data_IF_572940610342
#
_entry.id   IF_572940610342
#
_cell.length_a   1.000
_cell.length_b   1.000
_cell.length_c   1.000
_cell.angle_alpha   90.00
_cell.angle_beta   90.00
_cell.angle_gamma   90.00
#
_symmetry.space_group_name_H-M   'P 1'
#
loop_
_entity.id
_entity.type
_entity.pdbx_description
1 polymer ?
#
# COMPACT_ATOMS: atom_id res chain seq x y z
N UNK A 1 6.52 -18.14 -1.69
CA UNK A 1 6.47 -18.67 -3.25
C UNK A 1 6.75 -17.30 -3.53
N UNK A 2 7.48 -17.34 -4.33
CA UNK A 2 8.40 -15.99 -5.41
C UNK A 2 7.94 -16.75 -6.45
N UNK A 3 7.05 -15.46 -6.80
CA UNK A 3 6.84 -15.71 -8.58
C UNK A 3 8.10 -15.35 -9.44
N UNK A 4 8.42 -15.84 -10.25
CA UNK A 4 9.64 -15.78 -11.30
C UNK A 4 10.76 -16.50 -10.66
N UNK A 5 10.60 -16.87 -9.16
CA UNK A 5 11.63 -17.40 -8.90
C UNK A 5 12.21 -18.77 -9.28
N UNK A 6 12.63 -19.42 -8.11
CA UNK A 6 13.08 -21.29 -8.77
C UNK A 6 11.79 -22.46 -8.10
N UNK A 7 10.93 -21.53 -7.82
CA UNK A 7 9.59 -22.14 -7.53
C UNK A 7 8.66 -22.36 -8.14
N UNK A 8 7.94 -22.59 -9.07
CA UNK A 8 6.37 -23.20 -9.96
C UNK A 8 5.41 -21.87 -9.06
N UNK A 9 4.91 -20.96 -9.51
CA UNK A 9 3.69 -20.39 -8.99
C UNK A 9 1.94 -21.22 -8.69
N UNK A 10 2.03 -20.93 -7.74
CA UNK A 10 0.66 -21.51 -7.44
C UNK A 10 -0.28 -20.46 -6.96
N UNK A 11 -1.75 -20.90 -6.68
CA UNK A 11 -2.93 -20.24 -6.01
C UNK A 11 -3.15 -20.45 -4.95
N UNK A 12 -3.53 -20.29 -4.05
CA UNK A 12 -3.44 -20.36 -2.46
C UNK A 12 -4.67 -22.00 -2.58
N UNK A 13 -5.54 -21.87 -3.70
CA UNK A 13 -6.22 -23.18 -3.65
C UNK A 13 -5.26 -24.58 -4.12
N UNK A 14 -4.76 -24.14 -5.45
CA UNK A 14 -3.48 -25.38 -5.42
C UNK A 14 -2.74 -25.50 -4.37
N UNK A 15 -2.17 -24.93 -3.70
CA UNK A 15 -1.54 -25.01 -2.84
C UNK A 15 -2.15 -26.07 -1.13
N UNK A 16 -3.37 -25.59 -1.11
CA UNK A 16 -3.98 -26.25 0.03
C UNK A 16 -4.86 -28.33 -0.80
N UNK A 17 -4.65 -27.94 -1.78
CA UNK A 17 -4.83 -29.67 -2.36
C UNK A 17 -3.61 -30.28 -2.14
N UNK A 18 -2.39 -29.49 -1.98
CA UNK A 18 -0.80 -30.12 -2.41
C UNK A 18 -0.66 -30.31 -0.97
N UNK A 19 -1.41 -29.91 -0.15
CA UNK A 19 -1.13 -30.27 1.59
C UNK A 19 -0.30 -29.04 2.26
N UNK A 20 -0.13 -27.71 1.67
CA UNK A 20 0.27 -26.85 2.96
C UNK A 20 -0.48 -25.87 3.07
N UNK A 21 -0.07 -25.68 4.47
CA UNK A 21 -1.08 -25.04 5.22
C UNK A 21 -0.93 -23.42 5.48
N UNK A 22 -0.29 -22.96 5.13
CA UNK A 22 0.30 -21.53 4.67
C UNK A 22 1.14 -20.93 3.68
N UNK A 23 0.58 -20.60 2.93
CA UNK A 23 1.24 -19.46 1.53
C UNK A 23 1.37 -18.15 1.50
N UNK A 24 2.39 -17.91 1.14
CA UNK A 24 3.27 -16.63 1.46
C UNK A 24 3.77 -16.13 0.17
N UNK A 25 3.53 -14.47 -0.17
CA UNK A 25 3.37 -13.99 -0.99
C UNK A 25 4.39 -13.25 -1.27
N UNK A 26 5.81 -13.45 -0.78
CA UNK A 26 7.00 -11.64 -0.04
C UNK A 26 6.85 -10.52 -1.16
N UNK A 27 6.96 -10.76 -2.40
CA UNK A 27 6.54 -9.55 -2.76
C UNK A 27 5.24 -9.25 -3.57
N UNK A 28 3.83 -9.39 -2.83
CA UNK A 28 2.77 -8.86 -2.99
C UNK A 28 2.56 -7.48 -3.07
N UNK A 29 3.25 -6.33 -2.47
CA UNK A 29 2.87 -5.56 -1.96
C UNK A 29 4.70 -4.71 -2.75
N UNK A 30 5.83 -5.12 -2.51
CA UNK A 30 6.98 -4.01 -3.11
C UNK A 30 7.17 -4.50 -4.51
N UNK A 31 6.17 -5.22 -5.20
CA UNK A 31 6.05 -5.36 -6.68
C UNK A 31 5.77 -4.80 -7.34
N UNK A 32 4.68 -4.20 -7.03
CA UNK A 32 3.88 -3.38 -8.02
C UNK A 32 4.09 -2.10 -6.89
N UNK A 33 4.52 -1.30 -6.16
CA UNK A 33 4.89 -0.46 -5.29
C UNK A 33 6.15 -0.06 -6.15
N UNK A 34 7.22 -0.84 -6.44
CA UNK A 34 8.22 -0.42 -6.87
C UNK A 34 8.03 0.15 -8.65
N UNK A 35 7.44 -0.72 -9.41
CA UNK A 35 6.66 -0.19 -10.46
C UNK A 35 6.08 1.08 -10.61
N UNK A 36 4.74 1.37 -9.78
CA UNK A 36 4.33 2.43 -9.59
C UNK A 36 5.21 3.76 -9.42
N UNK A 37 6.16 3.48 -8.17
CA UNK A 37 7.54 4.36 -7.90
C UNK A 37 8.38 4.88 -8.92
N UNK A 38 8.85 3.89 -9.89
CA UNK A 38 9.30 3.83 -10.98
C UNK A 38 8.57 4.75 -11.99
N UNK A 39 7.78 4.20 -12.19
CA UNK A 39 6.48 5.24 -12.96
C UNK A 39 6.41 6.87 -12.98
N UNK A 40 6.25 7.06 -11.65
CA UNK A 40 5.79 8.26 -10.99
C UNK A 40 7.00 8.90 -11.29
N UNK A 41 8.40 8.81 -10.69
CA UNK A 41 9.73 9.43 -11.14
C UNK A 41 10.59 9.86 -12.83
N UNK A 42 9.61 8.93 -13.24
CA UNK A 42 10.11 8.84 -14.82
C UNK A 42 8.79 10.02 -15.53
N UNK A 43 7.29 10.26 -14.77
CA UNK A 43 6.53 11.50 -15.16
C UNK A 43 7.42 12.52 -14.42
N UNK A 44 7.64 12.44 -13.47
CA UNK A 44 8.63 13.94 -12.75
C UNK A 44 9.88 14.41 -13.68
N UNK A 45 10.44 13.35 -14.13
CA UNK A 45 11.82 13.77 -14.79
C UNK A 45 11.41 14.36 -16.50
N UNK A 46 10.43 13.90 -17.08
CA UNK A 46 9.80 14.16 -18.39
C UNK A 46 8.80 15.55 -18.48
N UNK A 47 8.21 15.42 -17.00
CA UNK A 47 6.79 16.54 -17.42
C UNK A 47 6.88 17.60 -16.32
N UNK A 48 7.84 17.51 -15.20
CA UNK A 48 8.11 18.65 -14.07
C UNK A 48 6.66 18.11 -13.04
N UNK A 49 5.65 16.97 -13.17
CA UNK A 49 4.63 16.95 -12.12
C UNK A 49 4.69 15.64 -11.72
N UNK A 50 3.92 14.64 -10.53
CA UNK A 50 3.66 13.46 -10.39
C UNK A 50 2.89 12.95 -11.12
N UNK A 51 1.97 13.85 -11.98
CA UNK A 51 0.95 13.42 -12.78
C UNK A 51 -0.57 12.52 -12.03
N UNK A 52 -0.10 12.13 -10.62
CA UNK A 52 -1.17 12.16 -9.55
C UNK A 52 -2.75 12.72 -9.78
N UNK A 53 -4.00 11.91 -9.47
CA UNK A 53 -5.10 12.14 -9.94
C UNK A 53 -5.32 12.96 -8.85
N UNK A 54 -6.22 14.21 -9.27
CA UNK A 54 -7.39 15.06 -8.27
C UNK A 54 -7.64 14.31 -7.30
N UNK A 55 -8.26 13.23 -7.14
CA UNK A 55 -8.90 12.26 -6.06
C UNK A 55 -7.76 11.50 -4.95
N UNK A 56 -6.58 11.47 -5.42
CA UNK A 56 -5.56 11.19 -4.53
C UNK A 56 -5.16 12.47 -3.93
N UNK A 57 -6.15 13.02 -2.79
CA UNK A 57 -5.45 13.67 -2.07
C UNK A 57 -4.63 13.25 -0.29
N UNK A 58 -4.18 14.26 -0.06
CA UNK A 58 -3.14 13.79 1.56
C UNK A 58 -4.34 13.45 2.66
N UNK A 59 -5.36 13.93 2.56
CA UNK A 59 -6.60 13.60 3.79
C UNK A 59 -6.72 12.11 3.09
N UNK A 60 -6.88 11.84 1.69
CA UNK A 60 -7.26 10.17 1.64
C UNK A 60 -6.40 9.46 2.01
N UNK A 61 -4.69 9.91 1.80
CA UNK A 61 -3.65 9.01 2.44
C UNK A 61 -3.76 8.60 3.32
N UNK A 62 -3.47 9.52 4.38
CA UNK A 62 -4.11 9.85 5.50
C UNK A 62 -4.98 8.94 6.86
N UNK A 63 -6.08 9.09 5.83
CA UNK A 63 -7.32 7.99 6.04
C UNK A 63 -6.90 6.65 6.07
N UNK A 64 -6.46 6.38 4.95
CA UNK A 64 -5.67 5.01 4.91
C UNK A 64 -5.07 4.74 6.04
N UNK A 65 -3.97 5.60 6.24
CA UNK A 65 -3.20 4.85 7.34
C UNK A 65 -3.45 5.34 8.24
N UNK A 66 -4.59 5.68 9.35
CA UNK A 66 -5.22 5.80 10.63
C UNK A 66 -5.34 6.82 10.98
N UNK A 67 -6.01 8.14 9.92
CA UNK A 67 -6.09 9.31 10.43
C UNK A 67 -6.90 9.25 11.45
N UNK A 68 -8.16 8.78 11.72
CA UNK A 68 -9.49 8.52 12.43
C UNK A 68 -8.92 8.03 13.70
N UNK A 69 -8.56 7.16 13.73
CA UNK A 69 -8.11 6.41 15.35
C UNK A 69 -6.80 7.51 15.73
N UNK A 70 -5.98 8.22 15.12
CA UNK A 70 -5.47 8.91 15.63
C UNK A 70 -5.95 10.23 16.04
N UNK A 71 -7.13 10.84 15.67
CA UNK A 71 -7.97 11.54 16.12
C UNK A 71 -8.60 11.62 17.37
N UNK A 72 -8.91 10.04 17.22
CA UNK A 72 -10.00 9.89 18.70
C UNK A 72 -9.08 9.29 19.71
N UNK A 73 -8.03 8.77 19.61
CA UNK A 73 -6.91 9.25 20.65
C UNK A 73 -6.59 10.57 21.17
N UNK A 74 -6.20 11.33 20.16
CA UNK A 74 -6.31 12.77 20.61
C UNK A 74 -7.33 13.49 21.19
N UNK A 75 -8.65 13.16 20.71
CA UNK A 75 -9.60 13.78 21.57
C UNK A 75 -10.24 12.77 23.08
N UNK A 76 -9.79 11.89 23.17
CA UNK A 76 -9.83 10.84 24.06
C UNK A 76 -8.71 11.25 25.08
N UNK A 77 -7.47 12.12 24.95
CA UNK A 77 -6.56 12.49 25.20
C UNK A 77 -6.94 13.67 25.96
N UNK A 78 -7.70 14.29 25.73
CA UNK A 78 -8.43 16.06 26.13
C UNK A 78 -7.73 16.70 25.66
N UNK A 79 -6.99 16.65 24.37
CA UNK A 79 -6.36 17.10 23.15
C UNK A 79 -7.04 17.73 22.15
N UNK A 80 -6.43 18.60 21.67
CA UNK A 80 -7.27 19.49 20.01
C UNK A 80 -6.09 19.61 19.24
N UNK A 81 -5.21 18.51 19.05
CA UNK A 81 -4.11 18.73 17.72
C UNK A 81 -4.67 18.47 16.13
N UNK A 82 -5.67 17.93 16.31
CA UNK A 82 -6.33 17.60 15.04
C UNK A 82 -7.84 18.57 14.69
N UNK A 83 -7.87 19.61 15.67
CA UNK A 83 -9.02 20.79 15.89
C UNK A 83 -8.39 21.55 13.87
N UNK A 84 -9.38 20.93 13.26
CA UNK A 84 -9.55 21.69 11.74
C UNK A 84 -8.70 21.00 10.79
N UNK A 85 -8.73 19.75 11.00
CA UNK A 85 -8.08 18.75 10.01
C UNK A 85 -9.30 18.03 8.91
#
# INVERSE_FOLDING_TARGET
MVEHGAAPSWTPEKAKELGVKIIIFPFAAVAPAYKAIRKGLQQIKDTGTTGIGADFTPKKLFTAVGLKEATEIDVAAWRNLYEGV
#
